data_IF_406535678918
#
_entry.id   IF_406535678918
#
_cell.length_a   1.000
_cell.length_b   1.000
_cell.length_c   1.000
_cell.angle_alpha   90.00
_cell.angle_beta   90.00
_cell.angle_gamma   90.00
#
_symmetry.space_group_name_H-M   'P 1'
#
loop_
_entity.id
_entity.type
_entity.pdbx_description
1 polymer ?
#
# COMPACT_ATOMS: atom_id res chain seq x y z
N UNK A 1 4.28 -40.68 23.91
CA UNK A 1 2.99 -40.41 24.67
C UNK A 1 3.43 -40.57 26.16
N UNK A 2 2.32 -39.79 26.76
CA UNK A 2 2.19 -39.11 28.00
C UNK A 2 2.45 -40.48 28.87
N UNK A 3 3.17 -40.47 29.95
CA UNK A 3 4.07 -39.35 30.63
C UNK A 3 5.06 -39.19 30.41
N UNK A 4 5.65 -39.71 28.82
CA UNK A 4 7.24 -39.87 28.80
C UNK A 4 7.40 -38.40 28.23
N UNK A 5 6.36 -37.51 27.15
CA UNK A 5 6.47 -36.53 26.55
C UNK A 5 5.64 -35.45 27.52
N UNK A 6 6.45 -34.68 28.03
CA UNK A 6 5.40 -33.64 29.12
C UNK A 6 5.83 -32.22 28.62
N UNK A 7 5.24 -31.87 27.69
CA UNK A 7 5.37 -30.19 26.88
C UNK A 7 5.91 -29.56 28.19
N UNK A 8 4.68 -29.09 28.94
CA UNK A 8 4.87 -28.39 29.96
C UNK A 8 6.07 -28.32 30.89
N UNK A 9 7.11 -29.08 30.39
CA UNK A 9 8.55 -28.76 30.80
C UNK A 9 9.20 -27.67 30.34
N UNK A 10 8.88 -27.44 29.16
CA UNK A 10 9.23 -26.57 28.95
C UNK A 10 8.93 -24.94 28.69
N UNK A 11 8.02 -24.96 29.30
CA UNK A 11 6.73 -23.87 29.89
C UNK A 11 7.00 -23.51 31.42
N UNK A 12 7.92 -24.23 32.12
CA UNK A 12 7.83 -23.70 34.07
C UNK A 12 8.37 -22.70 33.93
N UNK A 13 9.91 -22.41 33.00
CA UNK A 13 10.24 -21.23 34.01
C UNK A 13 10.37 -20.15 32.27
N UNK A 14 10.14 -18.96 33.13
CA UNK A 14 10.48 -17.50 31.91
C UNK A 14 11.85 -17.81 30.55
N UNK A 15 12.70 -18.41 31.32
CA UNK A 15 14.31 -18.86 30.55
C UNK A 15 14.09 -19.50 29.50
N UNK A 16 13.29 -20.92 30.05
CA UNK A 16 12.88 -21.84 29.09
C UNK A 16 12.08 -21.69 28.25
N UNK A 17 10.70 -20.84 28.42
CA UNK A 17 10.34 -20.70 27.24
C UNK A 17 10.82 -19.12 26.39
N UNK A 18 11.79 -18.63 26.69
CA UNK A 18 12.80 -17.53 26.06
C UNK A 18 13.88 -18.41 25.13
N UNK A 19 14.17 -19.72 25.45
CA UNK A 19 15.11 -20.86 24.63
C UNK A 19 14.42 -21.50 23.73
N UNK A 20 13.17 -21.44 23.97
CA UNK A 20 12.27 -22.50 23.35
C UNK A 20 11.76 -21.60 21.93
N UNK A 21 11.50 -20.32 21.98
CA UNK A 21 10.77 -19.24 21.16
C UNK A 21 10.46 -19.41 20.33
N UNK A 22 9.82 -19.72 19.05
CA UNK A 22 9.92 -20.15 17.71
C UNK A 22 10.21 -18.79 16.80
N UNK A 23 9.39 -17.77 17.55
CA UNK A 23 9.41 -16.49 16.57
C UNK A 23 9.55 -15.28 17.70
N UNK A 24 10.32 -14.28 17.19
CA UNK A 24 10.70 -13.22 17.88
C UNK A 24 10.11 -12.05 16.91
N UNK A 25 9.03 -10.91 17.22
CA UNK A 25 8.85 -9.66 16.31
C UNK A 25 10.38 -8.57 17.33
N UNK A 26 10.74 -7.94 15.83
CA UNK A 26 11.31 -6.82 15.88
C UNK A 26 10.78 -5.63 15.21
N UNK A 27 11.94 -4.30 15.20
CA UNK A 27 11.22 -3.40 14.01
C UNK A 27 11.72 -3.40 12.97
N UNK A 28 12.76 -4.21 12.48
CA UNK A 28 13.13 -4.37 11.22
C UNK A 28 11.58 -5.64 10.33
N UNK A 29 10.77 -5.84 11.22
CA UNK A 29 9.41 -6.65 10.67
C UNK A 29 8.32 -5.92 10.36
N UNK A 30 8.49 -4.26 11.08
CA UNK A 30 7.42 -3.15 10.51
C UNK A 30 7.75 -2.31 9.47
N UNK A 31 6.42 -1.88 8.67
CA UNK A 31 6.55 -0.89 7.80
C UNK A 31 5.33 -0.08 8.28
N UNK A 32 5.68 0.90 8.14
CA UNK A 32 4.41 2.26 8.60
C UNK A 32 4.03 2.92 7.84
N UNK A 33 2.05 2.86 7.45
CA UNK A 33 1.22 3.48 6.83
C UNK A 33 1.61 4.47 7.03
N UNK A 34 1.33 5.73 6.11
CA UNK A 34 1.15 7.46 6.35
C UNK A 34 0.28 7.77 4.95
N UNK A 35 -0.72 8.24 5.33
CA UNK A 35 -1.78 8.87 4.35
C UNK A 35 -1.63 10.38 4.09
N UNK A 36 -1.13 10.87 2.83
CA UNK A 36 -0.86 12.17 2.67
C UNK A 36 -1.91 13.13 1.81
N UNK A 37 -1.87 14.46 2.14
CA UNK A 37 -3.09 15.36 1.84
C UNK A 37 -2.55 16.33 1.22
N UNK A 38 -2.17 17.13 0.31
CA UNK A 38 -2.25 18.46 -0.31
C UNK A 38 -2.61 19.21 1.05
N UNK A 39 -1.81 20.37 1.10
CA UNK A 39 -1.60 21.28 2.36
C UNK A 39 -0.45 21.60 2.91
N UNK A 40 -0.52 22.73 3.83
CA UNK A 40 0.73 22.50 4.75
C UNK A 40 0.05 22.70 6.17
N UNK A 41 0.72 22.11 7.31
CA UNK A 41 0.90 21.75 8.64
C UNK A 41 -0.85 21.01 9.36
N UNK A 42 -0.83 20.44 8.20
CA UNK A 42 -2.54 19.49 8.50
C UNK A 42 -1.86 17.69 9.39
N UNK A 43 -2.86 17.88 10.22
CA UNK A 43 -2.89 16.86 10.71
C UNK A 43 -4.69 16.38 11.26
N UNK A 44 -5.37 15.82 10.42
CA UNK A 44 -6.72 15.50 10.47
C UNK A 44 -6.83 14.01 10.80
N UNK A 45 -7.43 13.96 11.81
CA UNK A 45 -7.23 12.43 12.99
C UNK A 45 -8.44 11.93 11.81
N UNK A 46 -8.56 10.39 11.78
CA UNK A 46 -9.23 9.34 10.58
C UNK A 46 -10.29 9.18 11.52
N UNK A 47 -11.62 9.26 12.15
CA UNK A 47 -12.34 8.84 13.02
C UNK A 47 -12.76 7.37 12.79
N UNK A 48 -12.09 6.63 12.03
CA UNK A 48 -12.68 5.50 12.18
C UNK A 48 -11.44 4.93 12.82
N UNK A 49 -10.10 5.44 12.46
CA UNK A 49 -8.89 4.92 13.20
C UNK A 49 -8.27 5.75 14.36
N UNK A 50 -8.57 5.64 15.82
CA UNK A 50 -8.30 6.73 16.51
C UNK A 50 -6.67 6.65 16.38
N UNK A 51 -5.78 7.79 16.77
CA UNK A 51 -4.67 7.93 16.43
C UNK A 51 -3.58 7.76 14.86
N UNK A 52 -4.64 7.80 13.90
CA UNK A 52 -4.01 7.36 12.74
C UNK A 52 -4.67 8.91 12.03
N UNK A 53 -3.73 9.48 11.01
CA UNK A 53 -3.75 11.43 10.77
C UNK A 53 -3.77 10.99 9.16
N UNK A 54 -4.50 11.61 8.48
CA UNK A 54 -4.22 12.43 7.21
C UNK A 54 -3.42 13.48 7.28
N UNK A 55 -2.20 13.55 6.95
CA UNK A 55 -0.96 14.41 7.37
C UNK A 55 -0.80 15.07 5.73
N UNK A 56 -0.56 16.42 5.74
CA UNK A 56 0.52 17.17 4.58
C UNK A 56 1.89 16.64 4.88
N UNK A 57 2.42 16.80 3.24
CA UNK A 57 4.31 16.51 3.54
C UNK A 57 5.20 16.92 4.51
N UNK A 58 4.80 18.73 5.01
CA UNK A 58 5.53 18.95 5.68
C UNK A 58 5.39 17.72 7.29
N UNK A 59 4.11 17.17 7.67
CA UNK A 59 3.92 16.28 8.93
C UNK A 59 4.36 15.31 8.58
N UNK A 60 4.58 14.40 7.55
CA UNK A 60 4.95 13.39 6.64
C UNK A 60 6.11 13.29 7.15
N UNK A 61 6.92 14.25 6.96
CA UNK A 61 8.52 14.32 6.69
C UNK A 61 8.51 14.56 8.25
N UNK A 62 8.18 15.41 8.93
CA UNK A 62 8.17 14.88 10.58
C UNK A 62 8.11 14.27 11.19
N UNK A 63 7.15 13.06 10.72
CA UNK A 63 6.69 11.47 11.38
C UNK A 63 7.74 10.37 10.75
N UNK A 64 7.79 10.76 9.30
CA UNK A 64 9.39 10.10 8.77
C UNK A 64 10.44 9.89 9.75
N UNK A 65 11.10 11.11 10.16
CA UNK A 65 12.43 11.50 10.69
C UNK A 65 12.18 10.54 11.86
N UNK A 66 10.68 10.41 13.30
CA UNK A 66 10.42 10.02 14.16
C UNK A 66 10.66 8.29 13.91
N UNK A 67 9.65 7.56 12.56
CA UNK A 67 9.43 6.25 12.69
C UNK A 67 11.36 5.78 12.30
N UNK A 68 12.07 6.98 11.30
CA UNK A 68 13.65 6.19 11.55
C UNK A 68 14.28 6.12 12.69
N UNK A 69 14.12 7.22 13.47
CA UNK A 69 14.67 6.89 14.48
C UNK A 69 14.58 6.38 15.69
N UNK A 70 12.99 5.18 15.71
CA UNK A 70 12.58 3.94 16.29
C UNK A 70 12.94 2.81 15.63
N UNK A 71 13.76 3.16 14.81
CA UNK A 71 14.60 2.14 14.38
C UNK A 71 13.05 1.40 12.96
N UNK A 72 11.96 1.66 12.61
CA UNK A 72 11.27 1.16 11.41
C UNK A 72 12.63 0.60 10.04
N UNK A 73 12.19 0.36 9.20
CA UNK A 73 13.36 0.22 8.46
C UNK A 73 12.58 1.57 7.14
N UNK A 74 10.78 1.30 7.09
CA UNK A 74 10.27 1.85 6.10
C UNK A 74 9.04 2.16 6.00
N UNK A 75 8.30 3.25 5.32
CA UNK A 75 7.15 3.96 5.47
C UNK A 75 5.89 2.84 4.11
N UNK A 76 4.93 3.26 4.18
CA UNK A 76 4.33 2.94 2.95
C UNK A 76 3.53 4.39 2.92
N UNK A 77 3.49 4.79 1.88
CA UNK A 77 2.48 5.94 1.37
C UNK A 77 1.12 5.79 0.73
N UNK A 78 0.38 6.32 0.82
CA UNK A 78 -1.32 6.38 0.31
C UNK A 78 -1.41 7.52 0.16
N UNK A 79 -1.19 8.38 -1.17
CA UNK A 79 -2.07 9.54 -1.39
C UNK A 79 -3.69 9.73 -1.68
N UNK A 80 -4.34 10.74 -0.62
CA UNK A 80 -5.82 11.68 -1.42
C UNK A 80 -5.46 12.93 -2.11
N UNK A 81 -5.51 12.61 -3.12
CA UNK A 81 -5.25 14.20 -3.85
C UNK A 81 -6.94 14.96 -3.65
N UNK A 82 -6.02 16.60 -3.82
CA UNK A 82 -7.59 17.47 -4.18
C UNK A 82 -8.57 16.78 -5.07
N UNK A 83 -8.46 16.68 -6.34
CA UNK A 83 -8.93 16.61 -7.31
C UNK A 83 -8.96 14.98 -7.60
N UNK A 84 -10.24 14.29 -8.17
CA UNK A 84 -10.39 13.33 -9.05
C UNK A 84 -10.86 12.82 -10.37
N UNK A 85 -10.36 12.14 -10.82
CA UNK A 85 -10.85 12.38 -12.59
C UNK A 85 -11.30 10.47 -12.92
N UNK A 86 -11.25 11.05 -14.25
CA UNK A 86 -11.47 9.19 -14.96
C UNK A 86 -10.59 8.50 -15.28
N UNK A 87 -9.08 9.29 -15.49
CA UNK A 87 -7.61 9.00 -16.21
C UNK A 87 -6.76 8.60 -15.04
N UNK A 88 -7.33 9.32 -13.40
CA UNK A 88 -6.52 8.78 -12.10
C UNK A 88 -5.34 9.75 -12.39
N UNK A 89 -5.40 10.67 -13.01
CA UNK A 89 -4.51 11.63 -13.39
C UNK A 89 -3.31 12.05 -11.85
N UNK A 90 -4.05 12.33 -11.05
CA UNK A 90 -3.02 12.40 -9.46
C UNK A 90 -2.25 11.27 -9.09
N UNK A 91 -2.31 9.97 -9.84
CA UNK A 91 -2.08 8.94 -9.43
C UNK A 91 -0.35 8.85 -10.26
N UNK A 92 0.02 9.45 -11.33
CA UNK A 92 0.92 9.47 -12.61
C UNK A 92 1.98 10.72 -12.72
N UNK A 93 0.73 11.30 -12.30
CA UNK A 93 1.25 13.23 -12.53
C UNK A 93 2.40 13.46 -11.52
N UNK A 94 3.65 14.45 -12.19
CA UNK A 94 4.79 14.76 -11.35
C UNK A 94 4.51 15.26 -10.29
N UNK A 95 3.72 15.53 -10.17
CA UNK A 95 3.54 16.84 -9.11
C UNK A 95 2.42 15.92 -8.06
N UNK A 96 1.88 14.61 -8.15
CA UNK A 96 0.90 13.88 -7.11
C UNK A 96 1.50 14.05 -6.37
N UNK A 97 0.20 14.09 -5.17
CA UNK A 97 0.62 13.96 -3.58
C UNK A 97 1.48 12.52 -3.24
N UNK A 98 1.58 12.19 -3.75
CA UNK A 98 2.54 10.71 -3.19
C UNK A 98 3.77 10.99 -3.63
N UNK A 99 4.18 11.24 -5.15
CA UNK A 99 4.92 11.78 -5.73
C UNK A 99 5.87 12.98 -4.59
N UNK A 100 5.26 14.22 -4.44
CA UNK A 100 5.90 14.90 -3.53
C UNK A 100 5.71 14.57 -1.87
N UNK A 101 5.33 13.44 -1.64
CA UNK A 101 5.92 13.25 -0.51
C UNK A 101 6.99 12.23 -0.06
N UNK A 102 7.02 11.36 -1.46
CA UNK A 102 8.34 10.46 -1.63
C UNK A 102 9.43 11.80 -1.65
N UNK A 103 9.44 12.09 -2.98
CA UNK A 103 10.75 13.25 -2.81
C UNK A 103 11.03 13.89 -1.65
N UNK A 104 9.95 14.34 -0.73
CA UNK A 104 10.20 15.27 0.29
C UNK A 104 11.07 13.87 1.53
N UNK A 105 10.10 12.82 1.77
CA UNK A 105 10.84 11.82 2.49
C UNK A 105 12.38 11.89 2.19
N UNK A 106 12.63 11.51 0.99
CA UNK A 106 14.06 10.97 0.65
C UNK A 106 15.24 11.93 0.58
N UNK A 107 14.94 13.16 0.48
CA UNK A 107 15.42 14.56 0.81
C UNK A 107 15.55 15.10 2.61
N UNK A 108 14.84 14.35 3.61
CA UNK A 108 14.68 14.69 4.91
C UNK A 108 15.36 13.31 5.50
N UNK A 109 14.97 12.28 4.88
CA UNK A 109 15.59 10.80 5.71
C UNK A 109 15.48 10.03 4.05
N UNK A 110 17.75 10.29 3.75
CA UNK A 110 17.68 9.67 2.95
C UNK A 110 17.63 8.04 3.05
N UNK A 111 17.99 7.33 4.24
CA UNK A 111 18.15 5.58 4.22
C UNK A 111 16.87 5.51 4.77
N UNK A 112 15.84 5.94 5.06
CA UNK A 112 14.40 5.46 5.24
C UNK A 112 13.99 4.90 3.87
N UNK A 113 13.39 3.63 3.88
CA UNK A 113 12.83 2.71 2.64
C UNK A 113 11.46 3.47 2.26
N UNK A 114 11.23 4.16 1.45
CA UNK A 114 9.91 4.20 1.16
C UNK A 114 8.75 3.82 -0.05
N UNK A 115 8.17 3.30 0.22
CA UNK A 115 7.23 2.16 -0.44
C UNK A 115 5.87 2.91 -0.91
N UNK A 116 5.62 3.14 -2.29
CA UNK A 116 4.44 3.68 -2.82
C UNK A 116 3.13 2.81 -3.00
N UNK A 117 2.17 3.23 -2.53
CA UNK A 117 1.21 1.90 -3.14
C UNK A 117 1.05 2.21 -4.75
N UNK A 118 0.41 1.44 -5.42
CA UNK A 118 0.51 1.79 -7.31
C UNK A 118 -0.95 1.26 -7.42
N UNK A 119 -1.84 2.12 -6.98
CA UNK A 119 -3.45 2.14 -7.15
C UNK A 119 -3.94 3.30 -7.72
N UNK A 120 -5.39 3.12 -8.26
CA UNK A 120 -5.54 4.18 -9.20
C UNK A 120 -7.25 4.93 -8.13
N UNK A 121 -7.26 3.84 -7.31
CA UNK A 121 -8.73 4.33 -6.10
C UNK A 121 -9.29 5.22 -5.74
N UNK A 122 -7.95 5.95 -5.18
CA UNK A 122 -7.55 7.07 -4.57
C UNK A 122 -8.13 8.41 -5.41
N UNK A 123 -7.60 7.88 -6.81
CA UNK A 123 -7.58 8.89 -7.59
C UNK A 123 -8.67 9.61 -8.99
N UNK A 124 -9.38 7.82 -8.97
CA UNK A 124 -10.50 7.60 -9.70
C UNK A 124 -11.86 8.65 -8.88
N UNK A 125 -12.86 9.33 -9.54
CA UNK A 125 -13.97 9.88 -9.13
C UNK A 125 -14.79 8.72 -8.87
N UNK A 126 -14.70 7.62 -9.26
CA UNK A 126 -15.96 6.28 -8.74
C UNK A 126 -15.03 5.11 -7.61
N UNK A 127 -13.68 5.41 -7.26
CA UNK A 127 -13.16 4.68 -6.26
C UNK A 127 -12.85 3.27 -6.51
N UNK A 128 -13.10 2.98 -7.98
CA UNK A 128 -12.42 1.64 -8.40
C UNK A 128 -10.89 1.63 -8.55
N UNK A 129 -10.41 0.06 -8.46
CA UNK A 129 -9.16 0.26 -8.81
C UNK A 129 -8.45 0.56 -9.72
N UNK A 130 -9.02 0.74 -11.04
CA UNK A 130 -8.71 0.92 -12.19
C UNK A 130 -9.85 1.55 -13.62
N UNK A 131 -9.71 1.36 -14.77
CA UNK A 131 -10.71 2.35 -15.88
C UNK A 131 -12.31 1.49 -15.63
N UNK A 132 -13.12 1.92 -15.57
CA UNK A 132 -14.83 1.47 -16.30
C UNK A 132 -14.62 1.32 -17.28
N UNK A 133 -15.77 0.81 -18.03
CA UNK A 133 -16.30 1.04 -19.24
C UNK A 133 -17.71 2.12 -19.47
N UNK A 134 -17.06 3.21 -20.21
CA UNK A 134 -18.64 4.20 -19.84
C UNK A 134 -20.21 3.79 -19.61
N UNK A 135 -20.11 4.14 -18.88
CA UNK A 135 -21.92 4.19 -18.01
C UNK A 135 -21.86 2.60 -17.23
N UNK A 136 -20.71 2.17 -16.99
CA UNK A 136 -20.71 0.52 -15.94
C UNK A 136 -20.88 1.09 -14.91
N UNK A 137 -22.07 0.46 -13.86
CA UNK A 137 -22.49 0.89 -12.80
C UNK A 137 -22.09 -0.59 -12.09
N UNK A 138 -21.67 -1.85 -12.57
CA UNK A 138 -21.64 -2.99 -11.91
C UNK A 138 -20.23 -2.78 -11.03
N UNK A 139 -19.28 -1.74 -11.20
CA UNK A 139 -17.73 -1.97 -11.11
C UNK A 139 -17.14 -2.73 -11.46
N UNK A 140 -17.66 -3.37 -12.69
CA UNK A 140 -16.19 -3.88 -13.43
C UNK A 140 -15.01 -3.15 -14.43
N UNK A 141 -13.84 -3.39 -13.46
CA UNK A 141 -12.57 -2.78 -14.10
C UNK A 141 -12.51 -3.55 -15.68
N UNK A 142 -11.73 -2.70 -15.89
CA UNK A 142 -11.01 -3.16 -17.37
C UNK A 142 -9.75 -3.10 -17.19
N UNK A 143 -9.46 -4.69 -17.18
CA UNK A 143 -7.79 -5.18 -17.30
C UNK A 143 -6.54 -4.36 -18.17
N UNK A 144 -6.68 -4.87 -18.73
CA UNK A 144 -5.40 -4.65 -19.58
C UNK A 144 -5.25 -2.81 -19.42
N UNK A 145 -6.65 -1.84 -20.34
CA UNK A 145 -6.24 -0.35 -20.15
C UNK A 145 -5.64 0.05 -18.71
N UNK A 146 -6.53 -0.42 -17.75
CA UNK A 146 -6.29 -0.42 -16.66
C UNK A 146 -4.19 -0.73 -15.92
N UNK A 147 -3.26 -1.67 -16.81
CA UNK A 147 -2.10 -2.39 -16.51
C UNK A 147 -1.28 -0.83 -17.30
N UNK A 148 -1.90 0.04 -18.29
CA UNK A 148 -1.22 1.19 -18.70
C UNK A 148 -0.79 2.35 -17.95
N UNK A 149 -1.68 2.45 -17.01
CA UNK A 149 -1.82 3.58 -16.31
C UNK A 149 -1.44 3.01 -14.84
N UNK A 150 -1.25 1.75 -14.66
CA UNK A 150 -0.34 0.90 -13.11
C UNK A 150 1.22 1.42 -14.16
N UNK A 151 1.36 1.08 -15.03
CA UNK A 151 2.62 1.33 -15.64
C UNK A 151 3.26 2.91 -15.48
N UNK A 152 2.40 3.76 -15.65
CA UNK A 152 3.03 5.37 -15.72
C UNK A 152 3.36 5.68 -14.24
N UNK A 153 1.70 5.21 -13.44
CA UNK A 153 2.33 5.71 -11.79
C UNK A 153 3.18 5.29 -11.37
N UNK A 154 3.56 3.71 -11.34
CA UNK A 154 4.71 2.99 -11.08
C UNK A 154 6.46 4.02 -11.37
N UNK A 155 6.17 4.34 -12.74
CA UNK A 155 7.70 4.59 -13.39
C UNK A 155 7.36 6.14 -12.66
N UNK A 156 6.62 6.84 -12.38
CA UNK A 156 6.18 8.25 -11.86
C UNK A 156 7.01 8.09 -10.04
N UNK A 157 5.92 7.25 -9.54
CA UNK A 157 6.62 6.97 -8.10
C UNK A 157 8.11 6.69 -7.71
N UNK A 158 8.11 6.16 -8.69
CA UNK A 158 9.91 5.59 -8.95
C UNK A 158 10.95 6.86 -8.86
N UNK A 159 10.75 8.07 -10.24
CA UNK A 159 11.36 9.19 -10.43
C UNK A 159 11.08 9.72 -9.14
N UNK A 160 10.26 9.83 -8.38
CA UNK A 160 9.97 10.52 -6.96
C UNK A 160 11.31 10.22 -6.00
N UNK A 161 11.65 8.65 -6.21
CA UNK A 161 12.61 8.39 -5.41
C UNK A 161 11.96 7.30 -4.11
N UNK A 162 10.75 6.32 -4.47
CA UNK A 162 9.79 5.50 -3.79
C UNK A 162 10.95 4.66 -4.36
N UNK A 163 11.48 3.67 -2.98
CA UNK A 163 12.19 2.81 -3.24
C UNK A 163 11.93 1.28 -3.52
N UNK A 164 10.31 1.46 -3.13
CA UNK A 164 9.57 0.01 -3.31
C UNK A 164 8.02 0.32 -4.21
N UNK A 165 8.28 -0.21 -5.42
CA UNK A 165 6.36 -0.45 -5.69
C UNK A 165 5.29 -0.96 -5.26
N UNK A 166 4.79 -1.09 -4.53
CA UNK A 166 3.68 -1.75 -3.99
C UNK A 166 2.45 -1.97 -4.86
N UNK A 167 1.51 -2.25 -5.83
CA UNK A 167 0.80 -2.31 -6.71
C UNK A 167 -0.29 -3.49 -5.97
N UNK A 168 -1.38 -2.68 -5.58
CA UNK A 168 -2.53 -3.28 -4.66
C UNK A 168 -3.96 -3.34 -5.59
N UNK A 169 -3.61 -3.12 -6.72
CA UNK A 169 -5.09 -2.88 -7.59
C UNK A 169 -5.62 -4.55 -7.99
N UNK A 170 -5.33 -5.63 -8.12
CA UNK A 170 -5.48 -7.02 -8.78
C UNK A 170 -5.86 -6.82 -9.68
N UNK A 171 -5.37 -5.97 -10.67
CA UNK A 171 -5.74 -7.08 -12.14
C UNK A 171 -4.66 -7.67 -12.58
N UNK A 172 -5.10 -8.62 -13.50
CA UNK A 172 -4.14 -9.55 -14.48
C UNK A 172 -3.12 -9.39 -14.69
N UNK A 173 -1.91 -9.70 -14.86
CA UNK A 173 -0.32 -9.39 -15.64
C UNK A 173 0.06 -7.99 -15.18
N UNK A 174 -0.33 -7.53 -13.75
CA UNK A 174 0.06 -6.42 -13.51
C UNK A 174 1.67 -5.74 -12.99
N UNK A 175 2.24 -7.07 -12.26
CA UNK A 175 3.06 -7.17 -11.92
C UNK A 175 4.26 -6.87 -13.28
N UNK A 176 4.42 -7.99 -14.50
CA UNK A 176 4.70 -8.46 -15.51
C UNK A 176 4.61 -6.48 -16.41
N UNK A 177 3.48 -5.90 -16.29
CA UNK A 177 3.74 -5.03 -16.69
C UNK A 177 4.16 -3.95 -16.27
N UNK A 178 3.77 -3.15 -14.67
CA UNK A 178 4.92 -2.63 -14.26
C UNK A 178 6.20 -2.69 -14.25
N UNK A 179 6.96 -4.03 -13.91
CA UNK A 179 8.07 -4.30 -13.65
C UNK A 179 8.78 -3.42 -16.04
N UNK A 180 8.59 -4.43 -16.86
CA UNK A 180 8.57 -3.65 -18.03
C UNK A 180 7.99 -2.16 -18.04
N UNK A 181 7.39 -1.32 -17.52
CA UNK A 181 7.59 0.05 -16.87
C UNK A 181 8.62 0.77 -16.70
N UNK A 182 9.13 0.18 -15.27
CA UNK A 182 10.32 -0.02 -14.94
C UNK A 182 11.41 0.18 -15.39
N UNK A 183 11.81 -1.14 -16.15
CA UNK A 183 12.86 -1.78 -16.66
C UNK A 183 13.19 -0.37 -18.02
N UNK A 184 12.17 -0.06 -18.62
CA UNK A 184 12.03 0.47 -19.74
C UNK A 184 12.61 2.59 -19.58
N UNK A 185 12.30 2.90 -18.35
CA UNK A 185 12.31 3.80 -17.76
C UNK A 185 14.11 3.72 -17.28
N UNK A 186 14.57 2.73 -16.98
CA UNK A 186 15.75 2.57 -16.35
C UNK A 186 15.91 2.47 -14.74
N UNK A 187 14.62 1.78 -14.18
CA UNK A 187 14.74 1.46 -12.96
C UNK A 187 14.66 -0.13 -12.85
N UNK A 188 15.23 -0.63 -12.94
CA UNK A 188 15.56 -2.23 -13.06
C UNK A 188 16.25 -2.87 -11.73
N UNK A 189 16.65 -1.93 -10.79
CA UNK A 189 16.94 -2.36 -9.25
C UNK A 189 15.67 -2.24 -8.35
N UNK A 190 14.66 -1.22 -9.25
CA UNK A 190 13.39 -1.07 -8.21
C UNK A 190 12.73 -2.24 -7.63
N UNK A 191 12.54 -2.61 -6.40
CA UNK A 191 11.86 -4.23 -6.28
C UNK A 191 10.11 -3.91 -6.68
N UNK A 192 9.32 -4.72 -6.43
CA UNK A 192 7.93 -4.68 -6.72
C UNK A 192 7.12 -5.87 -5.61
N UNK A 193 6.63 -5.15 -4.42
CA UNK A 193 6.13 -5.88 -3.29
C UNK A 193 4.94 -6.06 -4.26
N UNK A 194 4.07 -6.79 -4.67
CA UNK A 194 2.99 -7.33 -5.29
C UNK A 194 2.02 -7.78 -3.98
N UNK A 195 0.81 -7.18 -4.25
CA UNK A 195 -0.29 -8.10 -3.73
C UNK A 195 -0.82 -8.72 -4.34
N UNK A 196 -0.05 -10.17 -4.12
CA UNK A 196 -0.86 -11.27 -5.22
C UNK A 196 -2.14 -11.65 -4.69
N UNK A 197 -2.09 -11.86 -3.42
CA UNK A 197 -3.09 -12.43 -2.83
C UNK A 197 -4.23 -11.29 -1.98
N UNK A 198 -5.08 -10.59 -2.67
CA UNK A 198 -5.66 -9.33 -1.75
C UNK A 198 -6.93 -9.44 -1.99
N UNK A 199 -7.74 -10.11 -0.98
CA UNK A 199 -9.21 -10.52 -0.56
C UNK A 199 -9.74 -9.38 -0.79
N UNK A 200 -11.00 -9.79 -1.17
CA UNK A 200 -12.23 -8.93 -0.98
C UNK A 200 -12.91 -8.84 0.31
N UNK A 201 -12.41 -8.02 1.04
CA UNK A 201 -12.84 -7.90 2.40
C UNK A 201 -13.17 -6.68 2.81
N UNK A 202 -13.97 -7.56 4.30
CA UNK A 202 -14.70 -6.40 4.73
C UNK A 202 -13.99 -5.38 6.19
N UNK A 203 -13.07 -5.82 6.31
CA UNK A 203 -11.81 -5.54 6.99
C UNK A 203 -11.20 -3.78 6.44
N UNK A 204 -11.40 -3.62 5.01
CA UNK A 204 -10.88 -2.41 4.88
C UNK A 204 -11.92 -1.17 4.70
N UNK A 205 -13.02 -1.20 6.17
CA UNK A 205 -14.04 -0.01 6.37
C UNK A 205 -12.90 1.36 7.12
N UNK A 206 -12.07 1.22 7.80
CA UNK A 206 -11.98 2.08 8.38
C UNK A 206 -10.29 2.54 6.94
N UNK A 207 -9.51 2.18 6.60
CA UNK A 207 -8.53 2.63 5.52
C UNK A 207 -9.64 3.22 4.46
N UNK A 208 -10.86 2.61 4.52
CA UNK A 208 -11.29 3.46 3.57
C UNK A 208 -11.96 4.23 3.28
N UNK A 209 -12.52 5.10 4.78
CA UNK A 209 -12.42 6.02 5.41
C UNK A 209 -11.39 7.40 5.16
N UNK A 210 -9.97 6.71 5.51
CA UNK A 210 -8.73 7.42 5.50
C UNK A 210 -8.73 7.78 4.03
N UNK A 211 -7.84 7.19 3.23
CA UNK A 211 -8.30 7.17 2.01
C UNK A 211 -8.83 7.74 0.84
N UNK A 212 -10.50 7.84 1.51
CA UNK A 212 -11.54 8.92 0.84
C UNK A 212 -11.88 7.81 -0.41
N UNK A 213 -11.33 6.30 -0.36
CA UNK A 213 -11.51 5.35 -1.89
C UNK A 213 -13.08 4.53 -1.87
N UNK A 214 -13.74 4.61 -0.90
CA UNK A 214 -15.03 3.91 -1.13
C UNK A 214 -15.38 4.03 -2.22
N UNK A 215 -15.81 2.60 -3.06
CA UNK A 215 -16.36 2.21 -4.43
C UNK A 215 -17.76 3.39 -3.94
N UNK A 216 -18.09 4.36 -5.10
CA UNK A 216 -19.12 4.43 -5.32
C UNK A 216 -20.64 4.00 -5.32
N UNK A 217 -19.94 2.76 -6.10
CA UNK A 217 -21.59 1.67 -6.70
C UNK A 217 -20.55 0.20 -6.67
N UNK A 218 -21.48 -0.77 -6.73
CA UNK A 218 -20.86 -2.44 -7.10
C UNK A 218 -19.86 -2.65 -5.77
N UNK A 219 -18.76 -3.01 -6.11
CA UNK A 219 -18.16 -3.93 -5.25
C UNK A 219 -16.68 -3.43 -5.66
N UNK A 220 -15.60 -4.95 -4.88
CA UNK A 220 -14.42 -4.89 -5.59
C UNK A 220 -14.08 -6.25 -5.94
N UNK A 221 -15.57 -7.59 -5.63
CA UNK A 221 -15.02 -8.93 -6.33
C UNK A 221 -15.08 -9.15 -7.18
N UNK A 222 -15.10 -8.45 -8.86
CA UNK A 222 -15.03 -8.83 -9.87
C UNK A 222 -13.27 -8.91 -10.06
N UNK A 223 -12.53 -8.40 -9.16
CA UNK A 223 -11.14 -8.64 -9.26
C UNK A 223 -10.24 -8.88 -8.00
N UNK A 224 -10.71 -8.98 -6.94
CA UNK A 224 -10.31 -9.00 -5.59
C UNK A 224 -10.87 -10.11 -5.27
N UNK A 225 -9.81 -11.07 -4.77
CA UNK A 225 -10.17 -12.19 -4.60
C UNK A 225 -11.72 -13.10 -3.61
N UNK A 226 -11.87 -13.78 -3.46
CA UNK A 226 -12.62 -14.61 -3.10
C UNK A 226 -12.07 -14.89 -1.77
N UNK A 227 -12.84 -14.67 -0.19
CA UNK A 227 -12.67 -15.26 1.33
C UNK A 227 -12.03 -16.75 1.22
N UNK A 228 -13.34 -17.00 0.79
CA UNK A 228 -13.46 -18.81 0.49
C UNK A 228 -11.75 -19.13 -0.02
N UNK A 229 -11.31 -18.80 -0.21
CA UNK A 229 -10.17 -19.62 -1.81
C UNK A 229 -8.99 -19.31 -0.94
N UNK A 230 -8.40 -20.41 -0.61
CA UNK A 230 -6.78 -20.18 0.09
C UNK A 230 -6.09 -21.02 -1.52
N UNK A 231 -7.02 -21.86 -2.08
CA UNK A 231 -6.09 -22.55 -3.22
C UNK A 231 -5.64 -21.41 -4.52
N UNK A 232 -6.54 -20.68 -4.48
CA UNK A 232 -6.52 -19.31 -5.68
C UNK A 232 -5.56 -18.65 -5.10
N UNK A 233 -5.20 -18.37 -4.33
CA UNK A 233 -3.92 -17.74 -3.68
C UNK A 233 -2.44 -18.57 -3.72
N UNK A 234 -2.25 -19.62 -4.29
CA UNK A 234 -1.19 -20.26 -4.79
C UNK A 234 -1.02 -19.73 -6.44
N UNK A 235 -2.02 -19.54 -7.39
CA UNK A 235 -2.66 -19.44 -8.39
C UNK A 235 -1.81 -17.92 -8.72
N UNK A 236 -2.61 -16.90 -7.93
CA UNK A 236 -2.14 -15.77 -8.20
C UNK A 236 -0.78 -15.41 -7.77
#
# INVERSE_FOLDING_TARGET
>A
MFPINRPRRLRSHPQLRRMVRETVLTTNDLIYPLFAVPGEGIAKEVKSMPGVYQLSVDKIVEEAKEVYDLGIPGIILFGIPEDKDVDATGAWHDCGIVQKAATAVKEAVPDLIVVADTCLCEYTTHGHCGYLEVGDLTGRVLNDPTLELLKKTAVSQAKAGADIIAPSGMMDGFVQAIRQGLDAAGFEDTPIMSYAAKYASAYYGPFRDAAESTPQFGDRRTYQMDPGNAREALKE
#
